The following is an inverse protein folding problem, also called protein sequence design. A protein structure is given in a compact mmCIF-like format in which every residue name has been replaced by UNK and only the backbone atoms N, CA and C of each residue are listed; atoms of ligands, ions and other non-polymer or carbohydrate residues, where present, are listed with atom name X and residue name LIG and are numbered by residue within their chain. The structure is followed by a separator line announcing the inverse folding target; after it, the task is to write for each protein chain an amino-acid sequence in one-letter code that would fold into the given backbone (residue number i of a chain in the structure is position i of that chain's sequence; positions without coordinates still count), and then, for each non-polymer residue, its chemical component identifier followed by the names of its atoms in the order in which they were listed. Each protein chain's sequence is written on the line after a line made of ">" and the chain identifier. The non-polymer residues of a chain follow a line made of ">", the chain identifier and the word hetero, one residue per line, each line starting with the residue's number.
data_IF_431004320442
#
_entry.id   IF_431004320442
#
_cell.length_a   1.000
_cell.length_b   1.000
_cell.length_c   1.000
_cell.angle_alpha   90.00
_cell.angle_beta   90.00
_cell.angle_gamma   90.00
#
_symmetry.space_group_name_H-M   'P 1'
#
loop_
_entity.id
_entity.type
_entity.pdbx_description
1 polymer ?
#
# COMPACT_ATOMS: atom_id res chain seq x y z
N UNK A 1 12.49 7.01 -31.47
CA UNK A 1 11.44 6.61 -31.74
C UNK A 1 11.94 6.11 -29.61
N UNK A 2 10.67 6.68 -28.93
CA UNK A 2 10.90 6.88 -27.37
C UNK A 2 11.22 5.57 -27.01
N UNK A 3 11.97 5.12 -26.07
CA UNK A 3 12.28 4.11 -25.26
C UNK A 3 11.42 3.34 -24.86
N UNK A 4 11.17 2.36 -24.22
CA UNK A 4 9.74 1.54 -23.44
C UNK A 4 9.70 2.67 -22.24
N UNK A 5 11.27 2.58 -21.51
CA UNK A 5 11.21 3.45 -20.43
C UNK A 5 10.40 4.62 -20.14
N UNK A 6 11.19 4.92 -21.52
CA UNK A 6 10.43 6.92 -21.63
C UNK A 6 8.89 6.83 -22.00
N UNK A 7 7.97 6.02 -22.82
CA UNK A 7 7.01 5.76 -23.14
C UNK A 7 6.21 5.75 -22.01
N UNK A 8 6.53 4.82 -20.68
CA UNK A 8 6.22 4.39 -19.50
C UNK A 8 5.88 5.82 -18.73
N UNK A 9 7.27 6.24 -18.41
CA UNK A 9 7.77 7.64 -17.16
C UNK A 9 6.60 8.47 -17.93
N UNK A 10 6.63 8.86 -19.33
CA UNK A 10 5.80 9.65 -19.42
C UNK A 10 4.48 9.65 -19.73
N UNK A 11 3.61 8.55 -19.81
CA UNK A 11 2.22 7.86 -19.53
C UNK A 11 1.82 8.24 -18.09
N UNK A 12 2.81 7.81 -16.81
CA UNK A 12 3.08 7.80 -15.29
C UNK A 12 2.73 9.56 -15.05
N UNK A 13 3.54 10.52 -15.90
CA UNK A 13 3.48 12.02 -15.22
C UNK A 13 2.58 12.56 -16.04
N UNK A 14 1.73 11.95 -17.45
CA UNK A 14 0.73 12.68 -17.74
C UNK A 14 -0.72 12.28 -17.48
N UNK A 15 -1.12 11.26 -16.99
CA UNK A 15 -2.16 10.59 -16.68
C UNK A 15 -2.83 11.43 -15.81
N UNK A 16 -4.08 11.65 -15.90
CA UNK A 16 -5.43 12.48 -15.22
C UNK A 16 -6.42 11.86 -14.85
N UNK A 17 -7.00 12.33 -13.69
CA UNK A 17 -8.25 11.17 -13.44
C UNK A 17 -9.21 10.96 -14.49
N UNK A 18 -9.53 12.15 -15.41
CA UNK A 18 -10.34 12.05 -16.53
C UNK A 18 -9.84 10.82 -17.30
N UNK A 19 -8.81 10.68 -17.35
CA UNK A 19 -8.16 9.53 -18.98
C UNK A 19 -8.12 8.32 -18.29
N UNK A 20 -9.01 8.25 -16.90
CA UNK A 20 -9.23 6.90 -16.38
C UNK A 20 -10.14 6.04 -16.39
N UNK A 21 -10.77 4.70 -17.13
CA UNK A 21 -11.58 4.15 -17.73
C UNK A 21 -12.98 4.01 -15.93
N UNK A 22 -14.21 4.43 -16.08
CA UNK A 22 -14.88 3.86 -14.81
C UNK A 22 -14.90 2.39 -14.22
N UNK A 23 -14.50 1.61 -15.27
CA UNK A 23 -13.82 0.56 -14.10
C UNK A 23 -12.88 0.37 -13.77
N UNK A 24 -12.09 1.15 -13.86
CA UNK A 24 -10.50 0.69 -13.10
C UNK A 24 -10.41 2.03 -12.22
N UNK A 25 -11.60 2.65 -12.20
CA UNK A 25 -11.75 3.55 -11.00
C UNK A 25 -12.87 2.40 -9.62
N UNK A 26 -13.55 1.95 -10.21
CA UNK A 26 -14.63 1.16 -9.71
C UNK A 26 -13.59 -0.01 -9.07
N UNK A 27 -12.54 -0.23 -9.40
CA UNK A 27 -11.59 -1.43 -9.22
C UNK A 27 -10.81 -0.97 -8.09
N UNK A 28 -10.41 0.26 -7.96
CA UNK A 28 -9.38 0.86 -7.31
C UNK A 28 -9.81 1.00 -5.93
N UNK A 29 -11.17 1.34 -5.98
CA UNK A 29 -11.70 1.74 -4.80
C UNK A 29 -12.44 0.53 -3.94
N UNK A 30 -12.75 -0.58 -4.63
CA UNK A 30 -12.80 -2.21 -3.65
C UNK A 30 -11.28 -2.45 -3.22
N UNK A 31 -10.27 -2.18 -4.23
CA UNK A 31 -9.13 -2.49 -3.54
C UNK A 31 -8.65 -1.83 -2.33
N UNK A 32 -8.76 -0.71 -2.36
CA UNK A 32 -8.96 0.20 -1.02
C UNK A 32 -9.15 -0.25 0.23
N UNK A 33 -11.10 -0.53 -0.04
CA UNK A 33 -10.94 -1.04 0.83
C UNK A 33 -11.10 -2.67 1.56
N UNK A 34 -10.64 -3.44 -0.04
CA UNK A 34 -9.63 -4.75 0.72
C UNK A 34 -8.42 -4.42 1.96
N UNK A 35 -8.00 -3.67 1.40
CA UNK A 35 -6.48 -3.44 1.81
C UNK A 35 -6.71 -2.66 2.91
N UNK A 36 -7.45 -2.03 3.23
CA UNK A 36 -7.96 -1.30 4.79
C UNK A 36 -8.15 -2.56 5.22
N UNK A 37 -9.11 -3.40 5.34
CA UNK A 37 -9.98 -4.51 5.82
C UNK A 37 -8.78 -5.50 6.14
N UNK A 38 -7.62 -5.69 5.50
CA UNK A 38 -6.55 -6.23 5.58
C UNK A 38 -5.39 -6.07 7.01
N UNK A 39 -5.11 -4.80 6.27
CA UNK A 39 -4.32 -3.85 7.38
C UNK A 39 -5.15 -3.85 8.90
N UNK A 40 -6.24 -3.77 9.07
CA UNK A 40 -6.53 -4.15 10.38
C UNK A 40 -6.84 -5.53 10.91
N UNK A 41 -7.33 -6.32 10.19
CA UNK A 41 -6.39 -7.76 10.77
C UNK A 41 -5.30 -8.17 10.69
N UNK A 42 -4.43 -7.94 9.91
CA UNK A 42 -2.66 -8.00 10.00
C UNK A 42 -2.22 -7.13 11.50
N UNK A 43 -2.70 -5.35 11.35
CA UNK A 43 -2.29 -5.03 12.23
C UNK A 43 -2.70 -5.77 14.07
N UNK A 44 -3.18 -6.85 14.33
CA UNK A 44 -3.57 -7.65 14.90
C UNK A 44 -2.27 -9.01 15.24
N UNK A 45 -1.96 -9.63 14.38
CA UNK A 45 -0.92 -10.44 14.19
C UNK A 45 0.47 -9.78 15.05
N UNK A 46 1.41 -11.18 15.10
CA UNK A 46 2.12 -10.94 16.56
C UNK A 46 3.65 -9.97 15.69
N UNK A 47 3.50 -10.55 14.42
CA UNK A 47 4.85 -9.83 14.08
C UNK A 47 4.72 -8.75 13.51
N UNK A 48 3.60 -8.25 13.52
CA UNK A 48 3.62 -6.61 13.07
C UNK A 48 3.30 -5.59 14.38
N UNK A 49 2.76 -6.42 15.31
CA UNK A 49 3.34 -5.53 16.82
C UNK A 49 4.65 -5.77 17.10
N UNK A 50 5.38 -6.73 16.96
CA UNK A 50 6.48 -6.53 17.18
C UNK A 50 7.45 -5.40 16.29
N UNK A 51 7.16 -5.49 15.18
CA UNK A 51 7.76 -4.38 14.17
C UNK A 51 7.48 -3.21 14.97
N UNK A 52 6.06 -2.55 14.96
CA UNK A 52 5.20 -1.65 15.54
C UNK A 52 6.64 -0.86 16.56
N UNK A 53 6.71 -1.77 17.35
CA UNK A 53 7.62 -1.67 18.93
C UNK A 53 8.67 -1.30 17.95
N UNK A 54 9.16 -1.74 17.66
CA UNK A 54 10.75 -1.63 17.17
C UNK A 54 11.11 -0.05 16.29
N UNK A 55 9.95 0.42 15.69
CA UNK A 55 9.44 1.92 14.87
C UNK A 55 9.21 2.74 15.88
N UNK A 56 8.54 2.61 17.28
CA UNK A 56 8.37 3.16 18.25
C UNK A 56 9.65 3.41 19.23
N UNK A 57 10.49 2.68 18.74
CA UNK A 57 11.84 2.78 19.55
C UNK A 57 12.72 4.02 18.93
N UNK A 58 12.68 3.65 17.14
CA UNK A 58 13.78 4.61 16.81
C UNK A 58 13.04 6.06 16.82
N UNK A 59 12.30 6.26 17.32
CA UNK A 59 11.51 7.57 17.27
C UNK A 59 11.71 8.72 16.10
N UNK A 60 11.44 8.06 15.53
CA UNK A 60 11.53 9.29 14.10
C UNK A 60 9.70 9.82 13.93
N UNK A 61 9.68 10.48 14.29
CA UNK A 61 8.47 11.20 13.98
C UNK A 61 8.15 11.50 12.91
N UNK A 62 6.63 12.14 11.86
CA UNK A 62 6.54 12.85 11.12
C UNK A 62 4.60 12.86 10.82
N UNK A 63 4.19 13.19 9.73
CA UNK A 63 3.04 13.24 9.59
C UNK A 63 1.74 12.40 9.37
N UNK A 64 2.49 11.06 8.82
CA UNK A 64 2.07 9.91 8.55
C UNK A 64 1.53 8.96 9.40
N UNK A 65 0.06 8.82 9.50
CA UNK A 65 -0.33 7.62 10.61
C UNK A 65 -0.07 6.05 9.88
N UNK A 66 0.37 5.11 11.51
CA UNK A 66 0.22 3.61 11.23
C UNK A 66 -1.18 3.59 11.23
N UNK A 67 -1.51 2.48 9.92
CA UNK A 67 -3.03 1.94 10.62
C UNK A 67 -3.27 1.10 12.09
N UNK A 68 -4.43 1.12 12.26
CA UNK A 68 -4.54 0.37 13.62
C UNK A 68 -4.18 0.67 14.77
N UNK A 69 -2.70 1.70 15.47
CA UNK A 69 -2.68 1.60 15.94
C UNK A 69 -2.50 3.44 16.33
N UNK A 70 -2.51 4.11 14.80
CA UNK A 70 -2.77 5.71 15.31
C UNK A 70 -1.66 6.59 15.19
N UNK A 71 -0.44 5.64 15.45
CA UNK A 71 0.80 6.23 15.75
C UNK A 71 1.28 7.40 14.07
N UNK A 72 1.84 8.50 14.96
CA UNK A 72 2.70 9.16 13.76
C UNK A 72 3.61 9.51 13.59
N UNK A 73 4.28 8.85 12.55
CA UNK A 73 5.17 8.55 11.89
C UNK A 73 5.89 9.13 10.60
N UNK A 74 7.60 9.10 10.31
CA UNK A 74 7.44 9.72 8.80
C UNK A 74 7.05 8.38 8.02
N UNK A 75 6.85 8.93 6.55
CA UNK A 75 6.19 8.81 5.30
C UNK A 75 7.30 7.17 5.37
N UNK A 76 8.24 6.83 5.40
CA UNK A 76 8.92 5.70 5.09
C UNK A 76 8.59 4.36 6.02
N UNK A 77 8.81 4.60 7.29
CA UNK A 77 8.52 4.00 8.50
C UNK A 77 6.48 3.55 8.52
N UNK A 78 6.04 4.70 8.30
CA UNK A 78 4.74 4.71 8.34
C UNK A 78 4.02 3.92 6.75
N UNK A 79 4.64 4.10 6.07
CA UNK A 79 4.21 3.17 4.32
C UNK A 79 4.67 1.65 4.63
N UNK A 80 6.13 1.03 5.12
CA UNK A 80 6.30 -0.20 5.61
C UNK A 80 5.55 -0.51 6.89
N UNK A 81 5.11 0.11 7.70
CA UNK A 81 4.49 -0.45 8.74
C UNK A 81 2.91 -1.12 8.07
N UNK A 82 2.62 0.17 7.33
CA UNK A 82 0.91 -0.09 6.70
C UNK A 82 1.02 -1.46 5.61
N UNK A 83 2.01 -1.42 4.63
CA UNK A 83 2.77 -2.54 3.93
C UNK A 83 2.61 -4.36 4.77
N UNK A 84 3.29 -3.98 5.51
CA UNK A 84 3.24 -5.01 6.54
C UNK A 84 2.19 -5.28 6.87
N UNK A 85 1.41 -4.47 7.32
CA UNK A 85 0.19 -5.06 8.06
C UNK A 85 -0.74 -5.83 6.99
N UNK A 86 -0.66 -5.00 5.29
CA UNK A 86 -1.79 -5.69 4.61
C UNK A 86 -1.74 -7.11 4.29
N UNK A 87 -0.23 -7.12 4.62
CA UNK A 87 0.49 -8.64 4.12
C UNK A 87 0.41 -9.58 5.09
N UNK A 88 0.09 -9.13 5.92
CA UNK A 88 0.39 -10.24 7.23
C UNK A 88 -0.05 -11.63 7.44
N UNK A 89 -1.65 -11.90 6.43
CA UNK A 89 -2.40 -12.69 6.55
C UNK A 89 -2.39 -13.76 5.16
N UNK A 90 -1.53 -12.73 3.97
CA UNK A 90 -1.95 -13.23 2.42
C UNK A 90 -3.55 -13.55 2.51
N UNK A 91 -3.80 -12.03 2.95
CA UNK A 91 -5.71 -12.55 2.60
C UNK A 91 -6.14 -11.22 1.50
N UNK A 92 -5.14 -9.76 1.21
CA UNK A 92 -4.87 -8.98 0.06
C UNK A 92 -5.62 -9.50 -1.19
N UNK A 93 -5.97 -8.50 -2.10
CA UNK A 93 -5.66 -8.72 -3.43
C UNK A 93 -4.53 -9.87 -4.24
N UNK A 94 -5.21 -10.50 -5.11
CA UNK A 94 -3.67 -10.94 -5.93
C UNK A 94 -4.20 -10.92 -7.52
N UNK A 95 -3.73 -9.93 -7.85
CA UNK A 95 -3.17 -10.30 -9.57
C UNK A 95 -2.82 -11.16 -10.32
N UNK A 96 -3.48 -11.89 -11.12
CA UNK A 96 -3.67 -12.73 -12.04
C UNK A 96 -3.34 -12.88 -13.15
N UNK A 97 -1.93 -12.52 -13.55
CA UNK A 97 -1.44 -12.39 -14.95
C UNK A 97 -0.32 -13.16 -15.16
N UNK A 98 1.18 -13.34 -15.55
CA UNK A 98 1.83 -13.83 -16.33
C UNK A 98 3.19 -14.02 -14.82
N UNK A 99 2.69 -12.92 -13.84
CA UNK A 99 3.34 -12.84 -12.83
C UNK A 99 2.80 -12.59 -11.54
N UNK A 100 2.18 -13.86 -11.00
CA UNK A 100 1.07 -13.00 -10.55
C UNK A 100 1.52 -12.42 -8.54
N UNK A 101 0.48 -11.00 -8.68
CA UNK A 101 1.35 -10.77 -7.59
C UNK A 101 0.29 -9.72 -6.85
N UNK A 102 0.58 -9.14 -6.03
CA UNK A 102 -0.13 -8.55 -4.57
C UNK A 102 0.15 -6.65 -4.97
N UNK A 103 -0.73 -6.52 -5.97
CA UNK A 103 -0.16 -4.76 -6.00
C UNK A 103 -0.31 -3.48 -4.95
N UNK A 104 -1.18 -4.17 -4.23
CA UNK A 104 -1.83 -3.28 -3.29
C UNK A 104 -0.89 -3.33 -2.16
N UNK A 105 -0.62 -4.08 -1.99
CA UNK A 105 0.35 -3.76 -0.89
C UNK A 105 1.57 -2.43 -0.44
#
# INVERSE_FOLDING_TARGET
>A
MPTITEKIARWAAEVRYEHLNPAAIDAAKRFLYDTLGCALGGAQVHDCKIFLEHYRGLQQPGPCTVIGSGDKMNPVAAAMLNALMVRAMDYNDIYWKQDPSHPSD
#
